data_IF_388931072037
#
_entry.id   IF_388931072037
#
_cell.length_a   1.000
_cell.length_b   1.000
_cell.length_c   1.000
_cell.angle_alpha   90.00
_cell.angle_beta   90.00
_cell.angle_gamma   90.00
#
_symmetry.space_group_name_H-M   'P 1'
#
loop_
_entity.id
_entity.type
_entity.pdbx_description
1 polymer ?
#
# COMPACT_ATOMS: atom_id res chain seq x y z
N UNK A 1 23.56 3.53 -16.82
CA UNK A 1 22.27 3.44 -17.66
C UNK A 1 20.60 4.41 -17.16
N UNK A 2 20.18 3.63 -16.41
CA UNK A 2 18.96 4.19 -15.57
C UNK A 2 19.16 6.33 -14.98
N UNK A 3 20.71 6.29 -15.11
CA UNK A 3 20.75 7.92 -14.48
C UNK A 3 21.03 8.89 -15.83
N UNK A 4 20.96 8.27 -17.10
CA UNK A 4 21.38 8.90 -18.14
C UNK A 4 19.90 8.85 -19.28
N UNK A 5 19.18 7.64 -18.58
CA UNK A 5 17.12 8.25 -19.12
C UNK A 5 16.74 8.84 -18.18
N UNK A 6 16.88 9.37 -17.02
CA UNK A 6 16.10 9.39 -16.15
C UNK A 6 15.91 11.78 -15.96
N UNK A 7 16.89 12.48 -17.09
CA UNK A 7 16.51 13.32 -17.52
C UNK A 7 15.77 13.30 -18.28
N UNK A 8 15.15 12.50 -19.85
CA UNK A 8 14.02 11.95 -21.07
C UNK A 8 12.87 12.09 -19.79
N UNK A 9 12.81 11.16 -19.01
CA UNK A 9 11.90 10.94 -18.16
C UNK A 9 11.18 12.34 -17.44
N UNK A 10 12.20 12.74 -16.38
CA UNK A 10 12.09 14.31 -15.94
C UNK A 10 11.41 15.78 -17.14
N UNK A 11 11.90 15.45 -17.87
CA UNK A 11 11.41 16.31 -19.17
C UNK A 11 10.06 15.91 -19.59
N UNK A 12 9.51 14.84 -19.81
CA UNK A 12 8.25 14.28 -19.60
C UNK A 12 7.28 14.71 -18.65
N UNK A 13 7.84 14.56 -17.76
CA UNK A 13 6.24 14.85 -16.30
C UNK A 13 6.95 16.62 -15.96
N UNK A 14 8.03 17.33 -16.00
CA UNK A 14 7.89 18.73 -16.68
C UNK A 14 6.40 19.16 -17.27
N UNK A 15 6.69 18.60 -19.00
CA UNK A 15 5.70 19.40 -19.21
C UNK A 15 4.39 18.93 -18.72
N UNK A 16 3.60 17.71 -18.37
CA UNK A 16 2.39 17.00 -18.07
C UNK A 16 2.30 18.09 -16.54
N UNK A 17 2.83 17.95 -15.65
CA UNK A 17 2.91 19.06 -14.60
C UNK A 17 2.63 20.41 -14.80
N UNK A 18 3.28 21.18 -15.58
CA UNK A 18 3.13 22.48 -16.54
C UNK A 18 1.21 22.41 -17.45
N UNK A 19 0.94 20.94 -17.62
CA UNK A 19 -0.54 21.17 -18.45
C UNK A 19 -1.50 20.67 -16.81
N UNK A 20 -1.08 20.73 -15.92
CA UNK A 20 -2.27 20.86 -14.99
C UNK A 20 -2.19 21.85 -14.30
N UNK A 21 -3.77 22.47 -14.19
CA UNK A 21 -3.90 24.01 -13.70
C UNK A 21 -3.79 23.92 -11.58
N UNK A 22 -3.56 22.81 -11.64
CA UNK A 22 -3.09 22.65 -9.70
C UNK A 22 -2.71 21.19 -9.76
N UNK A 23 -1.41 21.02 -9.73
CA UNK A 23 -1.12 19.47 -9.54
C UNK A 23 -0.88 19.25 -7.86
N UNK A 24 -1.64 18.24 -7.43
CA UNK A 24 -1.81 17.68 -6.25
C UNK A 24 -0.31 16.80 -5.79
N UNK A 25 0.44 16.13 -6.72
CA UNK A 25 1.51 15.23 -6.32
C UNK A 25 1.47 14.12 -7.90
N UNK A 26 2.40 13.66 -6.90
CA UNK A 26 3.12 11.97 -7.96
C UNK A 26 2.53 10.67 -7.42
N UNK A 27 1.77 9.97 -8.14
CA UNK A 27 1.69 8.68 -8.05
C UNK A 27 3.00 7.69 -8.65
N UNK A 28 3.81 6.92 -7.97
CA UNK A 28 4.65 5.98 -8.34
C UNK A 28 4.46 4.52 -8.12
N UNK A 29 4.03 3.30 -8.90
CA UNK A 29 4.21 2.09 -8.87
C UNK A 29 5.48 1.19 -9.31
N UNK A 30 5.95 0.53 -8.05
CA UNK A 30 7.22 0.30 -8.28
C UNK A 30 7.38 -1.39 -8.24
N UNK A 31 8.38 -2.06 -8.41
CA UNK A 31 9.08 -3.21 -7.47
C UNK A 31 10.52 -2.79 -6.40
N UNK A 32 10.11 -3.18 -5.57
CA UNK A 32 11.41 -3.05 -5.29
C UNK A 32 12.68 -3.96 -4.93
N UNK A 33 12.26 -5.28 -5.74
CA UNK A 33 13.01 -6.29 -5.57
C UNK A 33 13.61 -6.40 -7.00
N UNK A 34 13.26 -5.73 -7.99
CA UNK A 34 14.15 -5.36 -9.70
C UNK A 34 14.71 -4.25 -9.96
N UNK A 35 15.63 -4.30 -10.51
CA UNK A 35 17.08 -3.14 -10.32
C UNK A 35 16.43 -2.32 -11.28
N UNK A 36 15.40 -2.02 -11.74
CA UNK A 36 15.26 -0.74 -12.64
C UNK A 36 14.22 0.21 -12.05
N UNK A 37 12.95 -1.18 -11.52
CA UNK A 37 11.73 -0.50 -10.56
C UNK A 37 12.54 0.28 -9.44
N UNK A 38 13.47 -0.58 -8.65
CA UNK A 38 14.26 -0.26 -7.38
C UNK A 38 14.96 0.76 -7.60
N UNK A 39 15.85 1.08 -8.22
CA UNK A 39 17.12 1.62 -8.42
C UNK A 39 16.54 3.01 -9.65
N UNK A 40 15.98 2.64 -10.32
CA UNK A 40 16.08 3.67 -11.39
C UNK A 40 14.74 4.57 -10.34
N UNK A 41 13.52 3.76 -10.04
CA UNK A 41 12.53 4.66 -9.43
C UNK A 41 12.94 5.31 -8.51
N UNK A 42 13.65 4.97 -7.78
CA UNK A 42 14.12 5.40 -6.24
C UNK A 42 14.47 7.14 -6.60
N UNK A 43 15.66 6.51 -7.53
CA UNK A 43 16.40 8.27 -8.05
C UNK A 43 15.31 9.18 -8.76
N UNK A 44 14.20 8.66 -9.72
CA UNK A 44 13.17 9.65 -10.17
C UNK A 44 12.46 9.83 -9.16
N UNK A 45 12.50 9.41 -7.80
CA UNK A 45 11.27 9.66 -6.61
C UNK A 45 12.22 11.08 -6.30
N UNK A 46 13.77 10.90 -5.87
CA UNK A 46 14.62 12.20 -5.25
C UNK A 46 14.59 12.86 -6.34
N UNK A 47 14.84 13.10 -7.72
CA UNK A 47 14.61 14.28 -8.75
C UNK A 47 13.68 15.03 -8.66
N UNK A 48 12.18 14.13 -8.81
CA UNK A 48 10.85 14.90 -8.50
C UNK A 48 10.78 15.72 -7.42
N UNK A 49 11.17 14.94 -5.95
CA UNK A 49 11.43 15.79 -4.66
C UNK A 49 12.43 16.78 -4.75
N UNK A 50 13.26 16.68 -5.75
CA UNK A 50 14.31 18.34 -5.62
C UNK A 50 13.33 19.00 -6.21
N UNK A 51 13.02 18.77 -7.15
CA UNK A 51 12.32 19.96 -8.44
C UNK A 51 10.90 19.92 -8.17
N UNK A 52 9.55 19.48 -7.44
CA UNK A 52 8.36 19.21 -6.61
C UNK A 52 8.75 19.47 -5.08
N UNK A 53 9.35 20.20 -4.47
CA UNK A 53 9.32 19.45 -2.78
C UNK A 53 7.96 19.51 -2.09
N UNK A 54 7.32 20.96 -2.57
CA UNK A 54 5.60 21.20 -1.86
C UNK A 54 4.58 20.19 -2.52
N UNK A 55 5.00 19.67 -3.69
CA UNK A 55 4.06 18.23 -3.77
C UNK A 55 4.35 16.96 -3.41
N UNK A 56 2.98 16.04 -3.25
CA UNK A 56 2.61 14.79 -2.23
C UNK A 56 3.27 13.89 -3.19
N UNK A 57 4.25 13.02 -2.55
CA UNK A 57 4.81 11.88 -2.95
C UNK A 57 4.38 10.77 -2.44
N UNK A 58 3.24 9.91 -3.27
CA UNK A 58 2.77 8.42 -2.72
C UNK A 58 3.38 7.52 -3.41
N UNK A 59 3.67 6.41 -3.00
CA UNK A 59 3.87 5.09 -3.75
C UNK A 59 3.40 3.88 -3.78
N UNK A 60 3.08 2.72 -4.74
CA UNK A 60 2.45 1.89 -4.36
C UNK A 60 3.63 0.71 -4.87
N UNK A 61 4.55 0.57 -3.17
CA UNK A 61 5.20 -0.48 -3.42
C UNK A 61 5.63 -1.96 -3.04
N UNK A 62 5.87 -2.78 -4.14
CA UNK A 62 5.87 -3.93 -4.26
C UNK A 62 7.27 -4.63 -3.65
N UNK A 63 6.90 -4.93 -2.68
CA UNK A 63 7.86 -6.30 -1.43
C UNK A 63 8.18 -7.26 -2.23
N UNK A 64 9.92 -7.58 -2.63
CA UNK A 64 9.96 -8.84 -2.65
C UNK A 64 9.55 -10.04 -1.27
N UNK A 65 9.12 -11.03 -2.11
CA UNK A 65 9.24 -12.29 -1.03
C UNK A 65 9.87 -13.77 -1.24
N UNK A 66 10.27 -14.18 -1.30
CA UNK A 66 11.33 -15.43 -1.16
C UNK A 66 10.34 -16.94 -1.52
N UNK A 67 8.98 -16.48 -1.38
CA UNK A 67 8.18 -17.86 -2.60
C UNK A 67 7.98 -17.70 -3.81
N UNK A 68 8.25 -16.37 -4.04
CA UNK A 68 7.66 -15.91 -5.63
C UNK A 68 8.51 -15.28 -6.19
N UNK A 69 10.01 -15.36 -5.52
CA UNK A 69 10.97 -14.50 -6.57
C UNK A 69 12.15 -15.52 -7.00
N UNK A 70 12.61 -15.32 -8.21
CA UNK A 70 13.50 -16.31 -8.90
C UNK A 70 14.84 -15.09 -8.81
N UNK A 71 14.85 -14.09 -8.13
CA UNK A 71 16.43 -13.77 -7.66
C UNK A 71 17.05 -13.36 -6.66
N UNK A 72 17.73 -13.52 -6.72
CA UNK A 72 18.77 -13.53 -4.97
C UNK A 72 19.17 -12.12 -4.58
N UNK A 73 19.30 -11.44 -5.49
CA UNK A 73 19.75 -9.85 -5.14
C UNK A 73 18.82 -9.16 -4.62
N UNK A 74 17.42 -10.02 -4.61
CA UNK A 74 16.16 -8.89 -3.93
C UNK A 74 16.09 -8.17 -2.60
N UNK A 75 16.87 -8.81 -1.81
CA UNK A 75 17.51 -8.10 -0.66
C UNK A 75 18.07 -6.77 -0.85
N UNK A 76 18.89 -6.71 -1.48
CA UNK A 76 19.96 -5.84 -1.51
C UNK A 76 19.13 -4.46 -2.14
N UNK A 77 18.20 -5.01 -3.18
CA UNK A 77 17.31 -4.13 -3.40
C UNK A 77 16.51 -3.56 -2.28
N UNK A 78 15.71 -4.10 -2.44
CA UNK A 78 14.87 -3.72 -1.36
C UNK A 78 15.43 -2.73 -0.23
N UNK A 79 16.48 -3.24 0.60
CA UNK A 79 16.94 -2.53 1.70
C UNK A 79 17.56 -1.10 1.13
N UNK A 80 17.89 -1.33 -0.02
CA UNK A 80 18.64 -0.04 -0.54
C UNK A 80 17.56 1.22 -1.17
N UNK A 81 16.62 0.55 -1.81
CA UNK A 81 15.46 1.32 -1.86
C UNK A 81 14.34 1.91 -1.16
N UNK A 82 14.02 0.89 0.51
CA UNK A 82 13.53 1.36 1.52
C UNK A 82 14.26 2.43 2.16
N UNK A 83 15.87 2.51 1.91
CA UNK A 83 16.22 3.62 3.02
C UNK A 83 15.92 5.26 1.95
N UNK A 84 15.70 4.68 0.79
CA UNK A 84 15.22 6.17 -0.35
C UNK A 84 13.95 6.91 0.17
N UNK A 85 12.96 5.68 0.39
CA UNK A 85 11.60 5.74 0.44
C UNK A 85 11.29 6.42 1.90
N UNK A 86 11.74 6.06 2.65
CA UNK A 86 12.12 6.77 4.22
C UNK A 86 12.54 8.32 4.18
N UNK A 87 12.86 8.79 3.26
CA UNK A 87 13.80 10.12 3.17
C UNK A 87 12.78 11.05 1.97
N UNK A 88 12.09 10.33 0.98
CA UNK A 88 11.80 11.25 -0.02
C UNK A 88 10.43 10.97 -0.45
N UNK A 89 9.82 9.82 -0.16
CA UNK A 89 8.27 9.21 -0.28
C UNK A 89 7.63 9.87 1.01
N UNK A 90 6.06 10.71 1.02
CA UNK A 90 5.27 11.08 1.75
C UNK A 90 4.24 9.78 2.56
N UNK A 91 3.38 8.77 1.44
CA UNK A 91 2.93 8.25 1.42
C UNK A 91 3.61 6.80 0.77
N UNK A 92 3.99 5.46 1.59
CA UNK A 92 3.97 4.41 0.66
C UNK A 92 3.22 2.83 1.05
N UNK A 93 2.79 2.87 0.59
CA UNK A 93 1.84 1.46 0.06
C UNK A 93 2.57 0.32 -0.20
N UNK A 94 2.33 -0.41 1.27
CA UNK A 94 3.27 -1.74 0.97
C UNK A 94 2.37 -2.14 0.70
N UNK A 95 3.05 -3.40 -0.75
CA UNK A 95 2.18 -4.36 -1.64
C UNK A 95 3.23 -5.79 -1.13
N UNK A 96 2.49 -6.76 -0.36
CA UNK A 96 3.48 -8.02 -0.31
C UNK A 96 2.79 -9.29 -1.39
N UNK A 97 3.66 -9.69 -2.28
CA UNK A 97 3.45 -10.58 -3.16
C UNK A 97 3.31 -11.84 -1.86
N UNK A 98 4.01 -12.22 -1.71
CA UNK A 98 3.71 -13.35 -0.47
C UNK A 98 1.91 -13.47 0.43
N UNK A 99 1.58 -11.81 0.92
CA UNK A 99 0.27 -11.92 1.26
C UNK A 99 -0.85 -11.90 0.36
N UNK A 100 -0.20 -11.68 -1.45
CA UNK A 100 -1.49 -11.69 -2.52
C UNK A 100 -1.21 -13.06 -2.66
N UNK A 101 -0.50 -13.89 -2.58
CA UNK A 101 -0.55 -15.29 -3.09
C UNK A 101 -0.82 -16.02 -2.33
N UNK A 102 -0.85 -15.67 -0.99
CA UNK A 102 -1.85 -16.56 0.02
C UNK A 102 -3.64 -16.16 0.00
N UNK A 103 -3.81 -14.86 0.29
CA UNK A 103 -5.39 -14.32 -0.34
C UNK A 103 -5.74 -15.48 -1.83
N UNK A 104 -4.55 -15.67 -2.77
CA UNK A 104 -5.36 -15.89 -4.29
C UNK A 104 -5.28 -17.39 -3.56
N UNK A 105 -4.62 -17.58 -3.17
CA UNK A 105 -5.12 -19.18 -2.79
C UNK A 105 -5.80 -19.73 -1.82
N UNK A 106 -5.81 -19.48 -0.74
CA UNK A 106 -6.57 -19.75 0.42
C UNK A 106 -7.67 -18.94 0.61
N UNK A 107 -8.10 -18.16 -0.05
CA UNK A 107 -9.24 -17.18 0.44
C UNK A 107 -10.03 -17.07 -0.94
N UNK A 108 -9.41 -16.95 -2.20
CA UNK A 108 -9.74 -17.27 -3.47
C UNK A 108 -10.15 -18.14 -4.42
N UNK A 109 -9.05 -19.64 -3.65
CA UNK A 109 -9.58 -20.78 -3.92
C UNK A 109 -8.38 -20.97 -5.49
N UNK A 110 -8.15 -19.82 -5.86
CA UNK A 110 -7.18 -20.42 -6.99
C UNK A 110 -5.74 -21.85 -6.77
N UNK A 111 -5.82 -22.70 -7.08
CA UNK A 111 -4.97 -23.30 -7.23
C UNK A 111 -3.36 -23.52 -7.46
N UNK A 112 -3.58 -22.41 -8.88
CA UNK A 112 -2.40 -21.84 -9.37
C UNK A 112 -2.36 -20.21 -9.98
N UNK A 113 -2.25 -19.33 -8.73
CA UNK A 113 -2.58 -17.76 -8.96
C UNK A 113 -1.21 -17.17 -10.18
N UNK A 114 -1.76 -16.81 -10.74
CA UNK A 114 -1.05 -16.10 -11.99
C UNK A 114 -0.51 -14.46 -12.05
N UNK A 115 -0.04 -13.96 -12.36
CA UNK A 115 0.41 -12.18 -12.13
C UNK A 115 -0.99 -11.71 -12.46
N UNK A 116 -1.35 -12.05 -13.25
CA UNK A 116 -2.74 -11.55 -13.02
C UNK A 116 -4.05 -11.58 -12.00
N UNK A 117 -3.71 -12.61 -11.08
CA UNK A 117 -4.75 -12.70 -10.44
C UNK A 117 -4.18 -11.71 -9.39
N UNK A 118 -3.02 -11.57 -9.06
CA UNK A 118 -2.44 -10.62 -7.93
C UNK A 118 -2.25 -9.17 -8.70
N UNK A 119 -2.60 -8.82 -9.87
CA UNK A 119 -2.47 -7.65 -10.64
C UNK A 119 -3.87 -7.19 -10.63
N UNK A 120 -4.88 -7.74 -10.30
CA UNK A 120 -6.36 -7.63 -9.86
C UNK A 120 -6.89 -7.32 -8.63
N UNK A 121 -6.19 -8.32 -7.88
CA UNK A 121 -5.94 -7.39 -6.34
C UNK A 121 -5.39 -6.13 -6.13
N UNK A 122 -4.20 -5.90 -6.50
CA UNK A 122 -3.43 -4.75 -6.68
C UNK A 122 -4.14 -3.40 -7.32
N UNK A 123 -4.71 -3.74 -8.68
CA UNK A 123 -5.74 -2.61 -8.84
C UNK A 123 -7.05 -2.27 -8.34
N UNK A 124 -7.45 -3.30 -7.42
CA UNK A 124 -8.75 -2.89 -6.72
C UNK A 124 -8.38 -2.27 -5.39
N UNK A 125 -7.19 -2.53 -4.89
CA UNK A 125 -6.74 -1.37 -3.73
C UNK A 125 -6.13 -0.32 -4.82
N UNK A 126 -5.55 0.28 -5.50
CA UNK A 126 -5.30 1.14 -5.90
C UNK A 126 -6.24 2.14 -6.56
N UNK A 127 -7.37 1.22 -6.79
CA UNK A 127 -8.81 1.92 -7.26
C UNK A 127 -9.35 2.28 -6.12
N UNK A 128 -9.27 1.77 -4.88
CA UNK A 128 -9.85 1.99 -4.06
C UNK A 128 -9.41 3.17 -3.18
N UNK A 129 -7.70 3.11 -2.77
CA UNK A 129 -7.13 4.21 -2.68
C UNK A 129 -7.60 5.34 -2.79
N UNK A 130 -7.53 5.39 -4.22
CA UNK A 130 -7.39 6.68 -5.36
C UNK A 130 -9.41 7.03 -5.33
N UNK A 131 -9.85 6.29 -4.07
CA UNK A 131 -11.58 6.92 -5.00
C UNK A 131 -11.63 8.15 -4.33
N UNK A 132 -11.25 8.66 -3.50
CA UNK A 132 -11.95 9.87 -2.71
C UNK A 132 -11.08 10.96 -3.93
N UNK A 133 -10.17 11.03 -4.92
CA UNK A 133 -9.81 11.70 -5.49
C UNK A 133 -10.37 11.92 -6.71
N UNK A 134 -10.79 10.62 -7.10
CA UNK A 134 -11.70 10.44 -8.52
C UNK A 134 -13.00 10.69 -8.35
N UNK A 135 -13.71 10.93 -7.40
CA UNK A 135 -14.95 10.54 -7.23
C UNK A 135 -16.02 11.32 -5.89
N UNK A 136 -16.38 12.55 -6.55
CA UNK A 136 -17.13 12.95 -5.08
C UNK A 136 -17.72 12.59 -4.16
N UNK A 137 -17.00 12.69 -3.10
CA UNK A 137 -17.93 11.87 -1.45
C UNK A 137 -17.90 12.87 -0.82
N UNK A 138 -18.91 12.95 0.33
CA UNK A 138 -19.10 13.30 1.51
C UNK A 138 -18.29 13.91 2.30
N UNK A 139 -17.09 13.15 2.28
CA UNK A 139 -15.59 13.10 3.06
C UNK A 139 -14.83 13.09 1.78
N UNK A 140 -14.53 14.12 1.06
CA UNK A 140 -13.37 14.44 0.38
C UNK A 140 -12.20 14.26 1.31
N UNK A 141 -11.23 13.57 0.64
CA UNK A 141 -9.79 12.95 1.20
C UNK A 141 -9.38 13.71 -0.43
N UNK A 142 -7.85 14.34 -0.25
CA UNK A 142 -7.22 14.81 -0.99
C UNK A 142 -5.67 13.98 -0.71
N UNK A 143 -4.87 13.83 -1.38
CA UNK A 143 -3.66 13.18 -0.55
C UNK A 143 -3.01 13.60 0.38
N UNK A 144 -3.00 15.37 0.47
CA UNK A 144 -2.45 15.87 1.24
C UNK A 144 -3.36 15.69 2.69
N UNK A 145 -4.66 15.56 3.10
CA UNK A 145 -5.39 15.39 4.14
C UNK A 145 -5.00 13.65 4.05
N UNK A 146 -4.99 12.84 3.51
CA UNK A 146 -4.85 11.43 3.65
C UNK A 146 -3.45 11.01 4.41
N UNK A 147 -2.37 11.97 4.02
CA UNK A 147 -1.13 11.95 4.90
C UNK A 147 -1.21 12.58 5.70
N UNK A 148 -1.89 14.13 5.87
CA UNK A 148 -1.75 14.26 7.48
C UNK A 148 -2.60 13.97 8.72
N UNK A 149 -3.82 12.72 8.10
CA UNK A 149 -4.46 11.98 9.11
C UNK A 149 -3.47 10.51 9.54
N UNK A 150 -3.18 10.68 8.26
CA UNK A 150 -2.25 9.01 8.28
C UNK A 150 -1.05 8.42 8.94
N UNK A 151 -0.37 9.83 9.38
CA UNK A 151 1.40 9.83 8.86
C UNK A 151 1.93 11.00 10.70
N UNK A 152 1.79 10.13 11.64
CA UNK A 152 1.62 11.15 12.67
C UNK A 152 3.05 11.33 12.76
N UNK A 153 4.34 10.63 12.03
CA UNK A 153 5.60 10.87 11.90
C UNK A 153 6.41 10.94 10.96
N UNK A 154 7.26 11.53 10.58
CA UNK A 154 7.14 11.68 9.00
C UNK A 154 8.21 10.38 8.36
N UNK A 155 8.42 9.42 9.20
CA UNK A 155 9.58 8.41 8.68
C UNK A 155 8.78 7.17 8.80
N UNK A 156 7.42 7.00 9.82
CA UNK A 156 6.30 6.15 9.79
C UNK A 156 4.80 6.29 8.56
N UNK A 157 5.56 6.49 8.04
CA UNK A 157 5.06 6.53 6.23
C UNK A 157 4.20 4.93 5.43
N UNK A 158 4.53 3.92 5.95
CA UNK A 158 4.45 2.67 5.48
C UNK A 158 3.20 2.38 5.50
N UNK A 159 2.13 1.85 4.89
CA UNK A 159 1.11 1.63 5.12
C UNK A 159 1.05 0.11 4.54
N UNK A 160 0.17 -0.37 5.80
CA UNK A 160 -0.52 -1.69 5.26
C UNK A 160 -1.34 -1.22 4.85
N UNK A 161 -2.03 -1.98 3.46
CA UNK A 161 -3.15 -2.07 2.49
C UNK A 161 -3.85 -3.36 2.58
N UNK A 162 -5.17 -3.22 2.75
CA UNK A 162 -6.91 -4.69 2.38
C UNK A 162 -7.60 -4.17 1.53
N UNK A 163 -8.45 -5.13 1.06
CA UNK A 163 -9.41 -5.11 0.48
C UNK A 163 -10.51 -5.48 0.55
N UNK A 164 -11.81 -5.64 0.41
CA UNK A 164 -12.90 -6.41 1.44
C UNK A 164 -14.18 -5.93 -0.03
N UNK A 165 -14.70 -6.86 -0.24
CA UNK A 165 -15.02 -8.33 -0.32
C UNK A 165 -13.89 -8.99 -1.21
N UNK A 166 -12.75 -10.12 -0.47
CA UNK A 166 -12.08 -11.13 -0.79
C UNK A 166 -13.24 -12.48 -1.28
N UNK A 167 -14.30 -12.79 -2.18
CA UNK A 167 -14.94 -13.50 -2.59
C UNK A 167 -14.49 -14.50 -3.95
N UNK A 168 -14.16 -16.01 -3.54
CA UNK A 168 -13.94 -16.99 -4.92
C UNK A 168 -15.41 -16.43 -5.87
N UNK A 169 -15.03 -16.36 -6.41
CA UNK A 169 -16.00 -16.49 -7.86
C UNK A 169 -17.44 -17.53 -8.16
N UNK A 170 -17.38 -18.80 -7.15
CA UNK A 170 -17.93 -19.86 -7.17
C UNK A 170 -18.79 -19.63 -5.55
N UNK A 171 -18.49 -18.46 -5.13
CA UNK A 171 -19.32 -18.42 -3.79
C UNK A 171 -20.01 -16.88 -3.79
N UNK A 172 -19.23 -15.99 -4.76
CA UNK A 172 -20.30 -14.10 -4.64
C UNK A 172 -21.60 -14.48 -4.56
N UNK A 173 -22.56 -15.32 -5.64
CA UNK A 173 -23.86 -15.20 -5.70
C UNK A 173 -24.51 -15.96 -4.20
N UNK A 174 -24.10 -16.25 -3.20
CA UNK A 174 -24.24 -16.83 -2.04
C UNK A 174 -24.19 -15.89 -0.97
N UNK A 175 -23.58 -15.20 -1.09
CA UNK A 175 -23.54 -14.02 0.18
C UNK A 175 -23.62 -12.57 0.48
N UNK A 176 -24.48 -12.45 1.16
CA UNK A 176 -25.62 -11.23 1.31
C UNK A 176 -23.94 -9.95 2.35
N UNK A 177 -23.52 -9.32 1.01
CA UNK A 177 -22.78 -7.99 1.67
C UNK A 177 -23.25 -7.04 2.55
N UNK A 178 -22.78 -7.00 3.54
CA UNK A 178 -23.28 -6.08 4.46
C UNK A 178 -21.99 -5.36 4.89
N UNK A 179 -22.44 -4.32 5.59
CA UNK A 179 -21.36 -3.25 6.03
C UNK A 179 -20.74 -3.91 7.68
N UNK A 180 -21.05 -4.79 8.24
CA UNK A 180 -20.72 -5.60 9.10
C UNK A 180 -19.73 -6.53 8.57
N UNK A 181 -19.83 -7.38 7.72
CA UNK A 181 -18.99 -8.28 7.02
C UNK A 181 -18.28 -7.81 6.76
N UNK A 182 -18.02 -6.54 5.21
CA UNK A 182 -17.13 -5.74 5.37
C UNK A 182 -16.09 -4.99 6.03
N UNK A 183 -16.50 -4.47 7.20
CA UNK A 183 -15.68 -3.64 8.32
C UNK A 183 -14.63 -4.99 9.17
N UNK A 184 -15.60 -6.67 9.22
CA UNK A 184 -14.85 -7.67 10.17
C UNK A 184 -14.13 -8.07 8.74
N UNK A 185 -14.05 -7.87 7.56
CA UNK A 185 -13.19 -8.50 6.70
C UNK A 185 -11.83 -7.70 6.39
N UNK A 186 -12.25 -6.01 6.43
CA UNK A 186 -11.31 -5.73 6.75
C UNK A 186 -10.10 -5.63 7.98
N UNK A 187 -10.10 -6.09 9.07
CA UNK A 187 -9.52 -6.27 10.19
C UNK A 187 -9.15 -7.80 10.34
N UNK A 188 -9.29 -8.48 9.55
CA UNK A 188 -8.64 -10.07 9.06
C UNK A 188 -7.43 -9.78 8.97
N UNK A 189 -6.80 -10.40 9.19
CA UNK A 189 -5.04 -10.39 9.20
C UNK A 189 -4.46 -10.99 7.80
N UNK A 190 -5.85 -11.70 7.81
CA UNK A 190 -5.61 -12.81 6.17
C UNK A 190 -5.87 -12.06 5.17
N UNK A 191 -6.85 -10.51 5.31
CA UNK A 191 -7.09 -10.36 3.88
C UNK A 191 -6.18 -9.07 3.65
N UNK A 192 -5.23 -8.42 4.66
CA UNK A 192 -4.01 -7.89 4.26
C UNK A 192 -3.35 -8.33 3.39
N UNK A 193 -2.59 -6.98 2.74
CA UNK A 193 -1.74 -7.07 1.63
C UNK A 193 0.00 -7.30 1.76
N UNK A 194 -0.18 -6.77 2.89
CA UNK A 194 1.12 -7.08 4.06
C UNK A 194 1.36 -8.35 4.55
N UNK A 195 1.97 -9.16 4.48
CA UNK A 195 2.54 -10.46 5.33
C UNK A 195 3.04 -9.69 6.68
N UNK A 196 2.22 -9.70 7.34
CA UNK A 196 2.40 -9.01 8.98
C UNK A 196 1.27 -9.17 9.31
N UNK A 197 0.95 -9.83 10.66
CA UNK A 197 0.14 -9.95 11.50
C UNK A 197 -0.49 -8.68 12.37
N UNK A 198 -1.61 -8.18 12.36
CA UNK A 198 -1.52 -6.79 12.79
C UNK A 198 -1.81 -6.70 14.60
N UNK A 199 -1.98 -7.95 14.79
CA UNK A 199 -2.25 -8.42 16.59
C UNK A 199 -0.58 -8.30 17.09
N UNK A 200 0.25 -8.68 16.16
CA UNK A 200 1.52 -8.61 16.92
C UNK A 200 2.23 -6.83 16.71
N UNK A 201 0.96 -5.91 16.59
CA UNK A 201 1.33 -4.85 16.87
C UNK A 201 0.32 -3.84 17.17
N UNK A 202 0.26 -2.55 17.10
CA UNK A 202 -0.29 -1.64 17.56
C UNK A 202 -0.75 -0.80 15.98
N UNK A 203 -2.12 -0.45 15.94
CA UNK A 203 -2.90 0.64 14.80
C UNK A 203 -2.07 2.17 15.05
N UNK A 204 -1.63 2.97 14.41
CA UNK A 204 -1.35 4.31 14.96
C UNK A 204 -2.31 4.96 14.16
N UNK A 205 -2.77 4.81 13.13
CA UNK A 205 -4.00 5.71 12.49
C UNK A 205 -4.00 4.20 11.52
N UNK A 206 -5.75 4.74 10.83
CA UNK A 206 -6.14 3.75 9.98
C UNK A 206 -7.24 4.59 9.51
N UNK A 207 -7.44 4.45 7.98
CA UNK A 207 -8.75 4.78 6.96
C UNK A 207 -9.40 3.53 6.10
N UNK A 208 -10.68 4.00 6.32
CA UNK A 208 -11.55 2.88 5.88
C UNK A 208 -12.45 3.63 4.78
N UNK A 209 -12.45 3.27 3.19
CA UNK A 209 -12.85 3.88 2.61
C UNK A 209 -13.95 2.91 2.06
N UNK A 210 -15.04 3.56 2.19
CA UNK A 210 -16.50 2.13 1.77
C UNK A 210 -16.79 2.88 0.60
N UNK A 211 -17.50 1.93 -0.68
CA UNK A 211 -17.52 2.26 -1.34
C UNK A 211 -19.15 1.96 -1.92
N UNK A 212 -20.17 2.29 -2.77
CA UNK A 212 -21.01 1.46 -2.82
C UNK A 212 -22.29 2.52 -1.98
N UNK A 213 -23.96 1.90 -2.14
CA UNK A 213 -24.85 2.60 -1.43
C UNK A 213 -25.02 2.15 -0.14
N UNK A 214 -23.77 2.44 0.95
CA UNK A 214 -23.92 2.46 2.30
C UNK A 214 -24.52 3.77 3.06
N UNK A 215 -25.20 3.34 3.91
CA UNK A 215 -25.29 4.23 5.42
C UNK A 215 -23.60 4.79 6.18
N UNK A 216 -23.76 6.04 6.24
CA UNK A 216 -22.34 6.55 6.78
C UNK A 216 -22.58 6.68 8.48
N UNK A 217 -24.14 6.32 9.01
CA UNK A 217 -24.34 6.13 10.52
C UNK A 217 -24.11 4.47 10.68
N UNK A 218 -24.48 3.75 10.00
CA UNK A 218 -24.17 2.66 9.42
C UNK A 218 -22.24 2.01 9.69
N UNK A 219 -21.67 2.70 8.80
CA UNK A 219 -20.59 2.54 8.49
C UNK A 219 -19.34 3.51 9.83
N UNK A 220 -19.94 4.05 10.04
CA UNK A 220 -19.59 4.86 11.65
C UNK A 220 -20.00 4.04 13.10
N UNK A 221 -20.55 3.19 13.20
CA UNK A 221 -21.09 2.46 13.99
C UNK A 221 -20.63 1.27 14.04
N UNK A 222 -20.08 0.87 13.37
CA UNK A 222 -19.26 -0.20 13.13
C UNK A 222 -18.14 -0.30 13.25
N UNK A 223 -17.29 0.42 12.70
CA UNK A 223 -15.60 1.26 13.15
C UNK A 223 -15.67 1.41 14.76
N UNK A 224 -16.76 2.18 15.37
CA UNK A 224 -16.73 2.21 16.12
C UNK A 224 -16.54 1.21 17.44
N UNK A 225 -17.63 0.00 17.02
CA UNK A 225 -17.25 -1.24 17.66
C UNK A 225 -16.22 -1.64 17.45
N UNK A 226 -15.87 -1.98 16.72
CA UNK A 226 -14.32 -2.63 16.21
C UNK A 226 -13.84 -2.21 17.07
N UNK A 227 -13.09 -0.45 17.16
CA UNK A 227 -12.30 0.07 18.38
C UNK A 227 -12.13 -0.18 19.21
N UNK A 228 -13.59 -0.35 19.72
CA UNK A 228 -14.14 -0.53 21.19
C UNK A 228 -13.96 -1.95 21.26
N UNK A 229 -14.13 -2.73 20.57
CA UNK A 229 -13.76 -4.78 21.16
C UNK A 229 -12.54 -4.57 21.21
N UNK A 230 -11.90 -3.83 19.98
CA UNK A 230 -10.34 -4.36 19.81
C UNK A 230 -9.59 -2.63 20.19
N UNK A 231 -9.97 -2.29 21.34
CA UNK A 231 -9.03 -1.03 22.09
C UNK A 231 -7.32 -1.06 22.59
N UNK A 232 -7.17 -2.41 22.59
CA UNK A 232 -5.58 -2.66 22.95
C UNK A 232 -4.82 -2.85 21.68
N UNK A 233 -5.61 -3.04 20.72
CA UNK A 233 -5.01 -2.93 19.39
C UNK A 233 -4.52 -1.47 18.82
N UNK A 234 -5.11 -0.41 19.26
CA UNK A 234 -5.35 0.96 18.65
C UNK A 234 -4.10 1.68 19.95
N UNK A 235 -3.40 2.71 19.67
CA UNK A 235 -3.07 3.26 20.36
C UNK A 235 -3.58 4.34 20.93
N UNK A 236 -3.60 4.59 22.14
CA UNK A 236 -4.60 5.63 23.24
C UNK A 236 -4.36 7.21 23.16
N UNK A 237 -2.78 7.29 22.73
CA UNK A 237 -1.86 8.42 23.07
C UNK A 237 -2.54 9.41 21.20
N UNK A 238 -2.99 8.62 19.83
CA UNK A 238 -3.91 9.56 19.11
C UNK A 238 -5.03 9.18 19.27
N UNK A 239 -5.91 10.21 19.74
CA UNK A 239 -7.23 10.27 19.60
C UNK A 239 -7.76 10.20 18.11
N UNK A 240 -8.95 9.64 17.91
CA UNK A 240 -9.38 9.63 17.13
C UNK A 240 -8.96 8.81 15.72
N UNK A 241 -7.94 8.11 15.93
CA UNK A 241 -7.31 7.37 15.31
C UNK A 241 -7.80 6.38 14.34
N UNK A 242 -9.05 6.46 13.63
CA UNK A 242 -9.66 6.36 12.57
C UNK A 242 -10.53 6.95 11.73
N UNK A 243 -10.33 7.09 10.24
CA UNK A 243 -10.78 8.06 9.64
C UNK A 243 -11.62 6.84 9.02
N UNK A 244 -12.90 7.29 8.46
CA UNK A 244 -13.57 6.74 7.10
C UNK A 244 -14.13 7.78 6.18
N UNK A 245 -14.06 7.26 5.12
CA UNK A 245 -14.45 7.97 4.05
C UNK A 245 -16.34 7.02 3.08
N UNK A 246 -16.74 7.55 2.44
CA UNK A 246 -18.28 7.05 1.92
C UNK A 246 -17.79 7.93 0.49
N UNK A 247 -17.88 6.76 -0.09
CA UNK A 247 -18.13 6.84 -1.76
C UNK A 247 -19.26 6.31 -2.73
N UNK A 248 -20.19 6.81 -3.09
CA UNK A 248 -21.53 5.88 -3.24
C UNK A 248 -21.14 5.34 -4.80
N UNK A 249 -19.99 5.23 -5.71
CA UNK A 249 -20.02 4.93 -6.44
C UNK A 249 -19.07 3.92 -6.21
N UNK A 250 -20.00 2.43 -6.60
CA UNK A 250 -19.26 1.04 -6.33
C UNK A 250 -18.50 0.77 -7.25
N UNK A 251 -17.16 0.05 -7.34
CA UNK A 251 -17.00 -0.56 -8.18
C UNK A 251 -16.90 -1.53 -8.95
N UNK A 252 -16.40 -2.03 -9.99
CA UNK A 252 -16.73 -2.70 -11.00
C UNK A 252 -17.40 -4.21 -11.02
N UNK A 253 -18.59 -4.85 -11.08
CA UNK A 253 -18.57 -6.28 -10.47
C UNK A 253 -19.19 -5.87 -8.88
N UNK A 254 -19.35 -5.38 -8.22
CA UNK A 254 -19.64 -5.36 -7.01
C UNK A 254 -20.54 -4.06 -6.68
N UNK A 255 -21.49 -4.86 -5.76
CA UNK A 255 -22.35 -3.69 -5.35
C UNK A 255 -22.06 -2.82 -4.08
N UNK A 256 -20.77 -3.24 -3.00
CA UNK A 256 -20.64 -3.17 -2.33
C UNK A 256 -19.08 -3.15 -1.43
N UNK A 257 -17.72 -2.00 -1.11
CA UNK A 257 -16.46 -2.51 -1.06
C UNK A 257 -15.84 -1.72 -0.26
N UNK A 258 -15.05 -2.44 0.66
CA UNK A 258 -14.27 -1.20 1.43
C UNK A 258 -12.72 -1.75 1.59
N UNK A 259 -12.01 -0.27 1.83
CA UNK A 259 -10.26 -0.48 0.92
C UNK A 259 -10.02 0.03 2.75
N UNK A 260 -8.97 -0.90 3.07
CA UNK A 260 -8.29 -0.44 4.24
C UNK A 260 -6.99 0.15 4.21
N UNK A 261 -6.66 1.08 5.17
CA UNK A 261 -5.29 1.54 4.72
C UNK A 261 -5.01 1.86 6.21
N UNK A 262 -4.15 1.18 6.57
CA UNK A 262 -3.44 1.08 8.37
C UNK A 262 -2.48 1.21 8.48
N UNK A 263 -1.94 2.45 9.08
CA UNK A 263 -0.36 2.53 9.63
C UNK A 263 -0.49 1.71 10.72
N UNK A 264 0.71 0.67 11.02
CA UNK A 264 0.68 -0.10 12.12
C UNK A 264 2.22 -0.58 12.48
N UNK A 265 2.18 -0.41 13.89
CA UNK A 265 4.01 -1.17 13.87
C UNK A 265 4.22 -2.05 13.64
N UNK A 266 2.90 -3.61 13.55
CA UNK A 266 3.00 -4.45 13.12
C UNK A 266 4.19 -4.75 11.37
N UNK A 267 3.96 -3.65 10.79
CA UNK A 267 4.94 -3.19 9.25
C UNK A 267 5.94 -3.69 9.89
N UNK A 268 6.90 -3.73 10.70
CA UNK A 268 8.03 -4.23 10.96
C UNK A 268 8.57 -5.34 10.98
N UNK A 269 7.30 -6.38 11.08
CA UNK A 269 7.65 -7.81 10.84
C UNK A 269 8.20 -8.01 8.98
N UNK A 270 7.58 -6.74 8.82
CA UNK A 270 8.14 -7.11 6.78
C UNK A 270 9.48 -6.43 6.90
N UNK A 271 9.70 -5.57 7.49
CA UNK A 271 11.36 -4.86 7.32
C UNK A 271 12.35 -5.66 7.58
N UNK A 272 11.62 -6.82 8.84
CA UNK A 272 12.65 -7.75 9.72
C UNK A 272 13.03 -8.53 8.75
N UNK A 273 11.78 -8.92 8.03
CA UNK A 273 12.34 -10.37 6.92
C UNK A 273 13.35 -9.58 5.95
N UNK A 274 12.72 -8.72 5.37
CA UNK A 274 14.00 -7.97 4.22
C UNK A 274 15.65 -7.85 4.54
N UNK A 275 15.47 -7.37 6.05
CA UNK A 275 16.68 -7.04 6.86
C UNK A 275 17.79 -8.45 7.52
N UNK A 276 16.78 -9.35 7.94
CA UNK A 276 17.74 -10.61 8.09
C UNK A 276 18.07 -11.63 6.89
N UNK A 277 17.35 -11.17 5.76
CA UNK A 277 18.11 -12.00 4.26
C UNK A 277 19.26 -10.68 3.65
N UNK A 278 19.11 -9.97 4.03
CA UNK A 278 20.06 -8.64 3.35
C UNK A 278 21.07 -8.76 4.56
N UNK A 279 21.23 -9.31 5.70
CA UNK A 279 22.20 -9.14 7.01
C UNK A 279 22.96 -11.19 6.29
N UNK A 280 22.08 -11.58 5.90
CA UNK A 280 22.72 -12.87 5.84
C UNK A 280 23.58 -12.72 4.57
N UNK A 281 23.07 -12.57 3.62
CA UNK A 281 23.66 -12.11 2.34
C UNK A 281 25.47 -11.00 2.49
N UNK A 282 24.70 -10.20 3.10
CA UNK A 282 25.86 -9.32 3.10
C UNK A 282 27.10 -9.67 3.90
N UNK A 283 26.72 -10.60 5.16
CA UNK A 283 28.21 -11.26 6.03
C UNK A 283 28.72 -11.90 5.04
N UNK A 284 28.57 -12.50 4.23
CA UNK A 284 29.04 -13.43 3.31
C UNK A 284 29.25 -12.42 2.17
N UNK A 285 29.44 -11.39 1.86
CA UNK A 285 29.78 -10.32 0.51
C UNK A 285 29.15 -10.78 -0.48
N UNK A 286 28.28 -11.86 -0.40
CA UNK A 286 28.10 -12.21 -1.75
C UNK A 286 27.24 -11.26 -2.45
N UNK A 287 27.42 -11.50 -4.18
CA UNK A 287 26.94 -10.97 -5.35
C UNK A 287 27.57 -9.13 -5.02
N UNK A 288 27.84 -8.78 -4.15
CA UNK A 288 28.62 -7.39 -4.09
C UNK A 288 29.27 -6.59 -4.98
N UNK A 289 30.00 -7.48 -5.42
CA UNK A 289 30.82 -6.92 -6.80
C UNK A 289 30.12 -6.47 -7.61
N UNK A 290 28.76 -6.88 -7.83
CA UNK A 290 28.11 -6.16 -8.85
C UNK A 290 27.35 -4.55 -8.27
N UNK A 291 27.33 -4.28 -7.04
CA UNK A 291 27.08 -3.06 -6.91
C UNK A 291 28.62 -2.37 -6.94
N UNK A 292 29.51 -2.83 -5.93
CA UNK A 292 30.81 -1.75 -6.67
C UNK A 292 31.13 -1.84 -7.74
N UNK A 293 30.70 -2.66 -8.33
CA UNK A 293 30.89 -2.06 -10.07
C UNK A 293 30.87 -0.91 -10.42
N UNK A 294 29.35 -0.76 -10.11
CA UNK A 294 28.71 0.49 -10.74
C UNK A 294 29.01 1.63 -10.29
N UNK A 295 29.82 1.82 -9.12
CA UNK A 295 29.99 3.09 -8.36
C UNK A 295 29.78 3.40 -7.28
#
# INVERSE_FOLDING_TARGET
>A
EGAELVDSVMDVIRREAEGCDSLQGFQITHSLGGGTGSGMGTLLISKIREEFPDRMMATFSVLPSPKTSDTVVEPYNATLSVHQLVEHSDETFCIDNEALYDICQRTLKLNQPSYGDLNNLVSSVMSGVTTSLRYPGQLNSDLRKLAVNLVPFPRLHFFMVGYAPLTAIGSQSFRSLTVPELTQQMFDAKNMMAAADPRNGRYLTVAAFFRGKVSVKEVEDEMHKVQSKNSDYFVEWIPNNVQTAVCSVAPQGLDMAATFIANSTSIQELFKRVGDQFSAMFKRKAFLHWYTSEG
#
